data_IF_741363480992
#
_entry.id   IF_741363480992
#
_cell.length_a   1.000
_cell.length_b   1.000
_cell.length_c   1.000
_cell.angle_alpha   90.00
_cell.angle_beta   90.00
_cell.angle_gamma   90.00
#
_symmetry.space_group_name_H-M   'P 1'
#
loop_
_entity.id
_entity.type
_entity.pdbx_description
1 polymer ?
#
# COMPACT_ATOMS: atom_id res chain seq x y z
N UNK A 1 9.56 -10.54 -39.09
CA UNK A 1 10.50 -9.68 -38.20
C UNK A 1 9.32 -9.21 -37.23
N UNK A 2 9.46 -9.82 -35.72
CA UNK A 2 8.78 -8.65 -34.70
C UNK A 2 8.88 -7.25 -34.65
N UNK A 3 8.64 -6.66 -33.61
CA UNK A 3 8.51 -4.95 -33.35
C UNK A 3 10.26 -5.31 -32.95
N UNK A 4 10.72 -5.69 -32.07
CA UNK A 4 11.67 -5.88 -31.33
C UNK A 4 12.90 -6.19 -32.56
N UNK A 5 12.77 -6.90 -33.30
CA UNK A 5 13.56 -7.17 -34.78
C UNK A 5 13.91 -6.15 -35.41
N UNK A 6 13.00 -5.23 -35.54
CA UNK A 6 12.70 -4.36 -36.33
C UNK A 6 13.56 -3.13 -35.76
N UNK A 7 13.52 -2.92 -34.43
CA UNK A 7 14.05 -2.03 -33.53
C UNK A 7 15.56 -1.96 -33.71
N UNK A 8 15.94 -3.55 -33.35
CA UNK A 8 17.13 -3.41 -33.53
C UNK A 8 18.13 -3.47 -34.63
N UNK A 9 17.84 -3.54 -35.95
CA UNK A 9 18.19 -3.62 -37.00
C UNK A 9 17.94 -1.63 -37.50
N UNK A 10 17.33 -1.35 -36.98
CA UNK A 10 17.41 0.52 -36.87
C UNK A 10 18.24 0.69 -36.59
N UNK A 11 18.46 -0.19 -35.12
CA UNK A 11 20.03 0.80 -34.34
C UNK A 11 20.99 0.23 -34.66
N UNK A 12 21.08 -0.63 -35.52
CA UNK A 12 22.62 -0.98 -36.27
C UNK A 12 22.23 -0.66 -37.31
N UNK A 13 21.74 -0.56 -38.20
CA UNK A 13 21.68 0.77 -39.24
C UNK A 13 22.23 2.53 -39.25
N UNK A 14 21.50 2.50 -38.10
CA UNK A 14 22.16 3.83 -37.57
C UNK A 14 23.79 3.96 -37.20
N UNK A 15 24.05 2.92 -36.39
CA UNK A 15 25.79 2.78 -35.82
C UNK A 15 26.52 2.64 -37.39
N UNK A 16 26.12 1.86 -38.51
CA UNK A 16 26.74 2.16 -39.95
C UNK A 16 26.62 3.34 -40.49
N UNK A 17 25.46 3.87 -40.24
CA UNK A 17 25.55 5.18 -40.97
C UNK A 17 26.27 6.38 -40.40
N UNK A 18 26.17 6.23 -38.57
CA UNK A 18 26.91 6.87 -38.21
C UNK A 18 28.73 7.19 -38.30
N UNK A 19 29.30 5.69 -38.51
CA UNK A 19 30.97 5.11 -39.07
C UNK A 19 30.46 5.78 -40.50
N UNK A 20 29.76 5.99 -41.43
CA UNK A 20 30.15 6.34 -42.39
C UNK A 20 30.23 7.80 -43.30
N UNK A 21 29.91 8.49 -42.15
CA UNK A 21 29.65 9.50 -41.93
C UNK A 21 31.01 10.08 -41.14
N UNK A 22 31.38 9.29 -40.63
CA UNK A 22 32.48 9.90 -39.89
C UNK A 22 33.76 9.50 -40.50
N UNK A 23 33.47 8.44 -41.68
CA UNK A 23 34.53 7.93 -42.91
C UNK A 23 34.78 9.46 -43.74
N UNK A 24 33.50 9.75 -44.45
CA UNK A 24 33.35 11.15 -45.19
C UNK A 24 33.58 12.36 -44.52
N UNK A 25 33.39 12.71 -43.34
CA UNK A 25 34.20 13.42 -42.69
C UNK A 25 35.72 13.54 -42.52
N UNK A 26 36.45 12.91 -42.73
CA UNK A 26 37.91 12.43 -42.28
C UNK A 26 38.51 12.02 -44.16
N UNK A 27 37.79 12.38 -45.08
CA UNK A 27 38.20 11.90 -46.27
C UNK A 27 38.90 13.92 -46.99
N UNK A 28 39.59 13.84 -47.57
CA UNK A 28 40.04 15.04 -48.18
C UNK A 28 39.83 14.80 -49.14
N UNK A 29 38.90 16.10 -49.55
CA UNK A 29 37.83 16.29 -50.52
C UNK A 29 38.01 18.01 -51.14
N UNK A 30 38.88 18.10 -52.52
CA UNK A 30 38.95 19.17 -53.05
C UNK A 30 38.34 20.16 -53.04
N UNK A 31 37.05 20.23 -52.86
CA UNK A 31 35.41 21.36 -52.92
C UNK A 31 34.58 20.59 -51.61
N UNK A 32 34.57 20.60 -50.65
CA UNK A 32 33.35 20.20 -49.15
C UNK A 32 31.99 21.68 -49.25
N UNK A 33 32.63 22.35 -49.72
CA UNK A 33 31.59 23.77 -49.64
C UNK A 33 30.27 23.53 -50.02
N UNK A 34 29.19 23.61 -49.38
CA UNK A 34 27.69 23.88 -50.33
C UNK A 34 26.50 24.47 -49.40
N UNK A 35 25.92 25.54 -49.83
CA UNK A 35 25.12 26.01 -49.36
C UNK A 35 23.87 25.27 -48.96
N UNK A 36 23.44 25.33 -47.67
CA UNK A 36 22.63 24.31 -47.14
C UNK A 36 21.26 25.90 -46.14
N UNK A 37 19.89 25.50 -46.98
CA UNK A 37 19.09 26.41 -46.37
C UNK A 37 18.58 25.82 -45.12
N UNK A 38 18.22 26.17 -44.18
CA UNK A 38 17.47 25.20 -43.11
C UNK A 38 16.58 26.54 -42.58
N UNK A 39 15.35 26.26 -42.08
CA UNK A 39 14.14 26.93 -41.66
C UNK A 39 14.45 26.52 -40.13
N UNK A 40 14.38 28.22 -39.35
CA UNK A 40 14.63 28.53 -38.09
C UNK A 40 13.44 28.18 -37.24
N UNK A 41 13.39 28.61 -35.71
CA UNK A 41 11.95 28.16 -35.32
C UNK A 41 10.82 28.97 -35.38
N UNK A 42 11.38 30.49 -36.24
CA UNK A 42 10.53 31.15 -36.63
C UNK A 42 9.84 31.33 -37.75
N UNK A 43 10.28 30.05 -38.83
CA UNK A 43 9.88 30.29 -40.17
C UNK A 43 10.49 30.83 -40.87
N UNK A 44 11.61 31.35 -40.55
CA UNK A 44 12.79 31.93 -41.88
C UNK A 44 13.46 31.15 -42.67
N UNK A 45 14.01 31.03 -43.56
CA UNK A 45 14.74 30.54 -44.11
C UNK A 45 16.11 31.21 -43.88
N UNK A 46 17.19 30.51 -43.32
CA UNK A 46 18.58 30.68 -43.13
C UNK A 46 19.48 29.60 -44.17
N UNK A 47 19.86 30.87 -44.79
CA UNK A 47 21.13 29.98 -45.69
C UNK A 47 22.31 29.75 -44.94
N UNK A 48 23.54 28.97 -45.05
CA UNK A 48 24.74 29.29 -44.61
C UNK A 48 25.39 28.04 -45.65
N UNK A 49 26.86 28.61 -45.78
CA UNK A 49 27.54 27.48 -46.42
C UNK A 49 28.58 26.97 -45.29
N UNK A 50 28.57 25.75 -45.43
CA UNK A 50 29.57 24.69 -44.61
C UNK A 50 29.90 23.56 -45.62
N UNK A 51 31.61 23.13 -44.98
CA UNK A 51 31.73 22.39 -45.78
C UNK A 51 30.94 20.22 -45.36
N UNK A 52 30.78 19.54 -46.02
CA UNK A 52 30.01 18.52 -46.34
C UNK A 52 30.59 17.50 -45.11
N UNK A 53 32.10 17.80 -44.59
CA UNK A 53 33.06 16.87 -43.81
C UNK A 53 32.34 17.61 -42.30
N UNK A 54 32.20 18.94 -42.26
CA UNK A 54 31.51 19.66 -41.02
C UNK A 54 30.39 18.82 -40.39
N UNK A 55 29.06 19.26 -42.03
CA UNK A 55 28.36 18.66 -41.31
C UNK A 55 28.00 16.74 -40.94
N UNK A 56 28.57 16.66 -41.99
CA UNK A 56 28.98 14.61 -42.00
C UNK A 56 29.04 14.76 -40.11
N UNK A 57 30.38 14.76 -39.83
CA UNK A 57 30.73 15.51 -38.49
C UNK A 57 30.11 15.28 -37.85
N UNK A 58 29.13 16.25 -37.43
CA UNK A 58 27.64 16.88 -36.77
C UNK A 58 27.07 16.01 -36.45
N UNK A 59 26.55 15.37 -37.97
CA UNK A 59 25.48 14.74 -37.96
C UNK A 59 26.14 12.90 -37.49
N UNK A 60 27.11 12.42 -37.42
CA UNK A 60 27.92 11.32 -36.57
C UNK A 60 27.19 11.54 -35.40
N UNK A 61 27.75 12.37 -34.82
CA UNK A 61 27.80 12.74 -33.49
C UNK A 61 27.04 12.75 -32.88
N UNK A 62 25.60 13.48 -33.30
CA UNK A 62 24.08 13.58 -32.91
C UNK A 62 23.71 12.20 -32.94
N UNK A 63 23.78 11.46 -33.96
CA UNK A 63 23.31 9.75 -34.29
C UNK A 63 24.30 9.05 -32.87
N UNK A 64 25.18 9.35 -32.42
CA UNK A 64 25.91 8.69 -31.71
C UNK A 64 25.08 9.13 -29.99
N UNK A 65 25.53 10.48 -29.92
CA UNK A 65 24.37 10.87 -29.00
C UNK A 65 22.90 10.64 -28.55
N UNK A 66 22.29 10.40 -29.24
CA UNK A 66 21.03 9.74 -29.58
C UNK A 66 20.83 8.58 -29.57
N UNK A 67 21.74 7.13 -30.17
CA UNK A 67 22.15 6.09 -29.79
C UNK A 67 22.23 5.71 -27.92
N UNK A 68 23.46 6.81 -27.64
CA UNK A 68 23.96 6.64 -26.47
C UNK A 68 22.57 7.03 -25.42
N UNK A 69 21.45 7.72 -25.44
CA UNK A 69 20.29 7.98 -25.04
C UNK A 69 19.28 7.24 -25.00
N UNK A 70 19.04 5.89 -26.11
CA UNK A 70 18.13 5.36 -26.60
C UNK A 70 18.70 4.13 -25.57
N UNK A 71 19.93 4.12 -25.57
CA UNK A 71 20.17 2.68 -24.84
C UNK A 71 20.03 3.13 -23.15
N UNK A 72 20.40 3.95 -22.74
CA UNK A 72 20.40 4.72 -21.24
C UNK A 72 18.99 4.66 -20.79
N UNK A 73 17.76 5.28 -22.12
CA UNK A 73 16.31 4.69 -21.70
C UNK A 73 16.10 3.88 -21.37
N UNK A 74 16.53 2.43 -22.92
CA UNK A 74 16.13 0.65 -22.59
C UNK A 74 16.34 0.36 -21.27
N UNK A 75 17.99 0.83 -20.70
CA UNK A 75 18.26 0.23 -19.23
C UNK A 75 17.07 0.55 -18.27
N UNK A 76 16.97 1.91 -18.24
CA UNK A 76 16.17 2.24 -17.33
C UNK A 76 14.56 2.05 -17.05
N UNK A 77 13.92 1.93 -18.13
CA UNK A 77 12.81 0.93 -18.73
C UNK A 77 12.87 -0.68 -17.84
N UNK A 78 14.16 -1.04 -18.39
CA UNK A 78 14.24 -2.86 -17.89
C UNK A 78 14.09 -2.57 -16.11
N UNK A 79 15.06 -1.60 -15.50
CA UNK A 79 15.18 -1.65 -14.53
C UNK A 79 13.52 -1.00 -13.79
N UNK A 80 12.62 -0.07 -13.79
CA UNK A 80 11.76 -0.34 -13.57
C UNK A 80 10.37 -1.16 -13.60
N UNK A 81 10.75 -1.85 -15.13
CA UNK A 81 10.05 -3.17 -14.70
C UNK A 81 10.03 -4.36 -14.14
N UNK A 82 11.48 -4.24 -13.20
CA UNK A 82 12.02 -5.34 -12.89
C UNK A 82 11.21 -4.57 -11.02
N UNK A 83 11.33 -3.25 -10.86
CA UNK A 83 10.58 -2.87 -9.82
C UNK A 83 9.01 -3.26 -9.66
N UNK A 84 8.64 -3.23 -10.55
CA UNK A 84 6.68 -3.26 -10.87
C UNK A 84 6.62 -5.01 -10.58
N UNK A 85 7.37 -5.36 -11.55
CA UNK A 85 6.92 -7.44 -11.20
C UNK A 85 7.75 -7.35 -9.46
N UNK A 86 8.46 -6.83 -9.07
CA UNK A 86 8.66 -7.39 -7.27
C UNK A 86 7.66 -6.66 -6.61
N UNK A 87 7.37 -5.78 -7.14
CA UNK A 87 5.79 -5.10 -6.54
C UNK A 87 4.79 -5.69 -6.87
N UNK A 88 4.33 -6.67 -7.78
CA UNK A 88 3.31 -7.34 -8.19
C UNK A 88 3.44 -8.67 -7.37
N UNK A 89 4.33 -9.10 -7.10
CA UNK A 89 5.06 -10.49 -5.86
C UNK A 89 5.01 -10.00 -4.25
N UNK A 90 4.83 -8.71 -4.29
CA UNK A 90 4.59 -8.62 -2.72
C UNK A 90 3.26 -8.14 -2.48
N UNK A 91 2.72 -7.75 -3.58
CA UNK A 91 0.95 -7.54 -3.77
C UNK A 91 0.20 -8.69 -3.32
N UNK A 92 0.61 -10.14 -4.42
CA UNK A 92 -0.15 -11.64 -4.25
C UNK A 92 1.01 -12.17 -3.21
N UNK A 93 1.62 -11.88 -2.78
CA UNK A 93 2.12 -12.97 -1.48
C UNK A 93 1.56 -12.50 0.18
N UNK A 94 0.92 -11.58 -0.12
CA UNK A 94 0.45 -10.87 1.63
C UNK A 94 -1.15 -11.25 1.49
N UNK A 95 -1.99 -11.52 0.88
CA UNK A 95 -3.07 -11.92 0.54
C UNK A 95 -3.86 -13.13 1.23
N UNK A 96 -4.13 -13.10 2.44
CA UNK A 96 -5.27 -13.78 2.86
C UNK A 96 -6.65 -12.87 3.76
N UNK A 97 -6.75 -11.78 4.77
CA UNK A 97 -7.52 -11.51 5.25
C UNK A 97 -7.49 -9.85 6.05
N UNK A 98 -6.04 -9.25 6.16
CA UNK A 98 -6.12 -7.80 6.55
C UNK A 98 -5.96 -6.91 5.80
N UNK A 99 -5.22 -7.45 4.37
CA UNK A 99 -4.73 -6.37 3.58
C UNK A 99 -5.48 -6.20 1.91
N UNK A 100 -6.20 -6.14 1.45
CA UNK A 100 -6.60 -6.52 0.31
C UNK A 100 -7.10 -5.16 0.16
N UNK A 101 -7.63 -4.04 1.07
CA UNK A 101 -7.95 -2.47 0.88
C UNK A 101 -6.62 -1.55 0.44
N UNK A 102 -5.49 -2.36 1.41
CA UNK A 102 -4.31 -1.30 0.81
C UNK A 102 -3.39 -2.12 -0.37
N UNK A 103 -3.61 -3.38 -0.53
CA UNK A 103 -3.46 -3.71 -1.94
C UNK A 103 -3.84 -3.40 -3.15
N UNK A 104 -5.49 -3.06 -3.30
CA UNK A 104 -6.40 -2.42 -3.79
C UNK A 104 -5.86 -1.08 -4.31
N UNK A 105 -4.81 -0.50 -3.00
CA UNK A 105 -4.61 0.84 -3.01
C UNK A 105 -3.61 1.12 -3.45
N UNK A 106 -2.66 0.33 -3.44
CA UNK A 106 -1.13 -0.12 -4.52
C UNK A 106 -1.18 -0.76 -5.19
N UNK A 107 -1.89 -1.23 -5.52
CA UNK A 107 -2.43 -1.50 -7.05
C UNK A 107 -2.94 -0.32 -8.01
N UNK A 108 -3.47 0.60 -7.50
CA UNK A 108 -4.01 1.70 -8.23
C UNK A 108 -3.24 2.50 -8.24
N UNK A 109 -1.92 2.36 -7.12
CA UNK A 109 -0.88 3.80 -7.23
C UNK A 109 0.60 3.08 -8.28
N UNK A 110 0.68 2.23 -8.18
CA UNK A 110 1.32 1.41 -9.17
C UNK A 110 1.16 1.27 -10.72
N UNK A 111 0.08 0.98 -11.24
CA UNK A 111 -0.96 0.87 -12.07
C UNK A 111 -0.75 -0.21 -12.70
N UNK A 112 -0.76 -1.08 -11.91
CA UNK A 112 -0.69 -2.81 -11.79
C UNK A 112 -2.57 -3.36 -11.35
N UNK A 113 -2.34 -4.30 -12.58
CA UNK A 113 -3.39 -5.18 -12.75
C UNK A 113 -3.82 -6.07 -11.42
N UNK A 114 -4.96 -5.73 -10.83
CA UNK A 114 -5.51 -6.29 -9.32
C UNK A 114 -5.81 -7.94 -10.02
N UNK A 115 -5.49 -8.78 -9.26
CA UNK A 115 -5.59 -9.98 -9.61
C UNK A 115 -7.36 -10.39 -9.41
N UNK A 116 -7.98 -11.02 -9.99
CA UNK A 116 -9.69 -11.78 -9.56
C UNK A 116 -9.67 -11.44 -7.99
N UNK A 117 -9.95 -10.85 -7.68
CA UNK A 117 -10.51 -10.74 -5.71
C UNK A 117 -11.45 -10.47 -6.33
N UNK A 118 -12.52 -11.37 -5.44
CA UNK A 118 -13.87 -11.44 -5.53
C UNK A 118 -14.41 -10.28 -4.89
N UNK A 119 -15.89 -9.68 -5.27
CA UNK A 119 -16.52 -8.30 -4.93
C UNK A 119 -16.44 -7.87 -3.26
N UNK A 120 -16.05 -6.90 -2.87
CA UNK A 120 -16.02 -6.48 -1.54
C UNK A 120 -17.18 -7.19 -0.80
N UNK A 121 -17.67 -8.35 -0.40
CA UNK A 121 -18.93 -8.50 0.98
C UNK A 121 -17.77 -7.30 2.20
N UNK A 122 -18.87 -6.56 2.42
CA UNK A 122 -17.99 -5.89 3.58
C UNK A 122 -18.49 -7.15 4.72
N UNK A 123 -17.34 -7.85 5.00
CA UNK A 123 -17.84 -9.04 6.42
C UNK A 123 -17.50 -8.58 7.43
N UNK A 124 -17.27 -7.16 7.47
CA UNK A 124 -17.07 -6.16 9.01
C UNK A 124 -18.48 -5.69 9.44
N UNK A 125 -19.54 -5.64 8.54
CA UNK A 125 -20.89 -5.81 9.01
C UNK A 125 -21.33 -6.51 9.89
N UNK A 126 -21.00 -8.05 9.68
CA UNK A 126 -21.49 -9.47 9.63
C UNK A 126 -20.94 -9.51 11.85
N UNK A 127 -19.32 -9.26 12.17
CA UNK A 127 -19.08 -9.28 13.56
C UNK A 127 -19.40 -8.23 14.56
N UNK A 128 -19.79 -6.82 13.50
CA UNK A 128 -20.24 -5.95 14.28
C UNK A 128 -21.57 -6.22 15.38
N UNK A 129 -22.42 -6.51 14.20
CA UNK A 129 -23.80 -6.68 15.04
C UNK A 129 -23.99 -7.98 16.18
N UNK A 130 -23.24 -8.91 15.54
CA UNK A 130 -23.21 -10.35 16.88
C UNK A 130 -21.92 -9.52 17.74
N UNK A 131 -21.55 -9.08 17.97
CA UNK A 131 -20.39 -8.30 18.88
C UNK A 131 -20.96 -7.20 19.71
N UNK A 132 -22.13 -6.56 19.04
CA UNK A 132 -23.09 -5.58 19.40
C UNK A 132 -24.35 -6.07 20.71
N UNK A 133 -24.79 -6.75 19.90
CA UNK A 133 -25.68 -7.68 20.67
C UNK A 133 -25.08 -8.57 21.70
N UNK A 134 -23.69 -9.37 21.60
CA UNK A 134 -23.17 -9.55 23.15
C UNK A 134 -22.99 -8.26 24.07
N UNK A 135 -22.58 -7.49 23.52
CA UNK A 135 -21.47 -6.06 24.53
C UNK A 135 -23.30 -5.50 25.12
N UNK A 136 -24.40 -5.35 24.65
CA UNK A 136 -25.61 -4.87 25.29
C UNK A 136 -26.16 -5.92 25.84
N UNK A 137 -26.08 -7.15 25.79
CA UNK A 137 -26.76 -8.17 26.40
C UNK A 137 -26.15 -8.05 28.13
N UNK A 138 -24.17 -8.27 27.59
CA UNK A 138 -23.16 -7.58 29.10
C UNK A 138 -23.48 -6.45 29.61
N UNK A 139 -23.98 -5.42 28.82
CA UNK A 139 -23.79 -4.40 29.75
C UNK A 139 -25.37 -4.26 30.50
N UNK A 140 -26.32 -4.97 29.96
CA UNK A 140 -27.53 -5.32 31.26
C UNK A 140 -27.39 -5.85 31.94
N UNK A 141 -27.05 -7.12 31.87
CA UNK A 141 -26.65 -7.97 32.97
C UNK A 141 -25.62 -7.32 34.06
N UNK A 142 -24.37 -6.61 33.52
CA UNK A 142 -23.94 -5.66 34.48
C UNK A 142 -24.73 -4.57 35.47
N UNK A 143 -25.94 -3.93 34.59
CA UNK A 143 -26.50 -3.14 35.06
C UNK A 143 -27.43 -3.72 36.10
N UNK A 144 -28.21 -5.12 35.90
CA UNK A 144 -28.73 -6.01 36.71
C UNK A 144 -28.05 -6.26 37.83
N UNK A 145 -26.88 -6.78 37.67
CA UNK A 145 -25.86 -7.10 39.01
C UNK A 145 -25.39 -6.07 40.23
N UNK A 146 -25.25 -4.65 39.25
CA UNK A 146 -24.85 -2.79 40.32
C UNK A 146 -26.01 -2.88 40.76
N UNK A 147 -27.35 -3.02 40.66
CA UNK A 147 -28.62 -2.32 41.03
C UNK A 147 -29.13 -3.94 42.00
N UNK A 148 -28.56 -4.74 42.29
CA UNK A 148 -28.92 -6.18 43.26
C UNK A 148 -28.09 -5.43 44.45
N UNK A 149 -29.39 -5.51 45.21
CA UNK A 149 -29.00 -5.20 46.73
C UNK A 149 -29.47 -6.42 47.70
N UNK A 150 -28.77 -6.53 48.95
CA UNK A 150 -28.95 -7.67 49.81
C UNK A 150 -29.58 -6.92 51.18
N UNK A 151 -30.87 -7.89 51.30
CA UNK A 151 -31.56 -7.43 52.68
C UNK A 151 -30.85 -8.57 53.65
N UNK A 152 -30.00 -7.52 54.52
CA UNK A 152 -29.35 -8.05 55.87
C UNK A 152 -30.17 -8.23 56.41
N UNK A 153 -30.39 -9.07 58.33
CA UNK A 153 -31.36 -8.80 58.99
C UNK A 153 -30.86 -7.62 59.82
N UNK A 154 -31.73 -7.33 60.92
CA UNK A 154 -31.61 -5.82 61.22
C UNK A 154 -30.47 -6.10 62.60
N UNK A 155 -29.77 -5.93 63.34
CA UNK A 155 -29.10 -5.91 64.42
C UNK A 155 -29.74 -5.35 65.05
N UNK A 156 -30.54 -4.33 65.37
CA UNK A 156 -30.88 -3.99 66.51
C UNK A 156 -32.47 -3.78 66.52
N UNK A 157 -33.64 -4.48 65.43
CA UNK A 157 -34.49 -4.05 64.96
C UNK A 157 -35.44 -4.37 66.30
N UNK A 158 -35.46 -5.76 66.52
CA UNK A 158 -36.32 -6.41 67.23
C UNK A 158 -35.37 -7.26 68.14
N UNK A 159 -35.68 -7.87 69.37
CA UNK A 159 -34.85 -8.75 70.11
C UNK A 159 -34.67 -9.87 70.27
N UNK A 160 -34.97 -10.81 68.77
CA UNK A 160 -34.37 -11.77 68.03
C UNK A 160 -32.87 -12.42 68.34
N UNK A 161 -32.14 -11.55 68.21
CA UNK A 161 -30.77 -11.49 68.33
C UNK A 161 -30.50 -10.90 69.67
N UNK A 162 -30.96 -10.76 70.82
CA UNK A 162 -30.57 -10.59 72.55
C UNK A 162 -31.31 -12.09 73.02
N UNK A 163 -30.61 -12.43 73.95
CA UNK A 163 -30.99 -13.40 74.81
C UNK A 163 -30.66 -12.51 76.52
N UNK A 164 -31.49 -12.28 77.54
CA UNK A 164 -31.33 -11.96 78.74
C UNK A 164 -30.31 -10.50 78.25
N UNK A 165 -30.80 -9.87 77.84
CA UNK A 165 -30.08 -8.27 77.58
C UNK A 165 -28.94 -8.50 76.72
N UNK A 166 -28.28 -9.70 76.87
CA UNK A 166 -27.07 -9.82 75.63
C UNK A 166 -27.25 -10.33 74.36
N UNK A 167 -26.41 -9.06 73.43
CA UNK A 167 -26.46 -9.53 72.09
C UNK A 167 -25.66 -11.08 71.65
N UNK A 168 -26.46 -11.41 70.60
CA UNK A 168 -25.59 -12.97 70.18
C UNK A 168 -25.13 -12.82 68.96
N UNK A 169 -23.85 -12.15 68.91
CA UNK A 169 -23.33 -12.42 67.69
C UNK A 169 -22.76 -13.29 66.82
N UNK A 170 -22.64 -14.56 66.97
CA UNK A 170 -22.33 -15.43 66.31
C UNK A 170 -23.55 -15.96 65.53
N UNK A 171 -25.13 -15.86 66.09
CA UNK A 171 -25.68 -16.02 65.73
C UNK A 171 -26.48 -15.17 64.59
N UNK A 172 -26.36 -13.99 64.70
CA UNK A 172 -26.28 -12.48 63.52
C UNK A 172 -25.64 -12.78 62.69
N UNK A 173 -24.21 -13.17 62.84
CA UNK A 173 -23.21 -13.33 61.51
C UNK A 173 -23.64 -14.68 60.42
N UNK A 174 -24.18 -15.52 61.67
CA UNK A 174 -24.27 -16.73 60.78
C UNK A 174 -25.67 -16.26 59.72
N UNK A 175 -26.77 -15.88 60.30
CA UNK A 175 -27.81 -15.06 59.36
C UNK A 175 -27.29 -14.28 58.65
N UNK A 176 -27.03 -13.12 58.51
CA UNK A 176 -26.27 -12.60 57.31
C UNK A 176 -25.29 -13.56 56.16
N UNK A 177 -25.08 -14.39 56.88
CA UNK A 177 -24.35 -15.06 55.80
C UNK A 177 -24.86 -15.92 55.40
N UNK A 178 -26.32 -16.03 55.74
CA UNK A 178 -27.12 -17.14 54.87
C UNK A 178 -28.02 -16.03 53.95
N UNK A 179 -28.42 -15.13 54.37
CA UNK A 179 -28.85 -13.85 53.78
C UNK A 179 -27.88 -13.17 52.50
N UNK A 180 -26.81 -13.16 52.43
CA UNK A 180 -25.87 -13.37 51.35
C UNK A 180 -25.70 -14.61 50.43
N UNK A 181 -25.22 -15.98 51.23
CA UNK A 181 -25.43 -16.66 49.87
C UNK A 181 -26.78 -17.06 49.91
N UNK A 182 -27.87 -16.79 50.20
CA UNK A 182 -29.65 -16.91 49.70
C UNK A 182 -29.36 -16.34 48.37
N UNK A 183 -28.76 -14.45 48.53
CA UNK A 183 -28.55 -13.91 47.44
C UNK A 183 -27.35 -14.41 46.25
N UNK A 184 -27.36 -15.64 46.79
CA UNK A 184 -26.40 -16.07 45.37
C UNK A 184 -24.63 -15.53 45.47
N UNK A 185 -24.22 -14.66 46.15
CA UNK A 185 -23.08 -14.06 46.48
C UNK A 185 -22.14 -14.90 47.30
N UNK A 186 -21.24 -15.20 46.63
CA UNK A 186 -20.28 -16.33 47.60
C UNK A 186 -19.20 -15.09 48.15
N UNK A 187 -19.19 -15.34 49.47
CA UNK A 187 -18.34 -15.14 50.62
C UNK A 187 -16.49 -15.94 50.49
N UNK A 188 -15.68 -15.16 50.06
CA UNK A 188 -14.38 -15.89 50.41
C UNK A 188 -13.93 -15.38 51.69
N UNK A 189 -13.40 -15.99 52.36
CA UNK A 189 -12.99 -15.90 53.78
C UNK A 189 -11.72 -15.66 53.84
N UNK A 190 -10.60 -14.35 54.60
CA UNK A 190 -9.47 -13.93 54.57
C UNK A 190 -8.63 -15.06 54.81
#
# INVERSE_FOLDING_TARGET
>A
MSNIDKQALCIENAFDIANQLYELANNEIECDLFAVTSTNENGTEIEFERPITDLSLEAASTINALLNRLEAAEKRIAEQNAIVAAAEKLVRCKGRYHSELNYRALAKLFGVVTPDLPPLEHENVHYADAAEVEITALRQRIAELEARTVNLPAACADDEYFIDGVFQALRYERDVERAISAAGIKVKGE
#
